data_IF_014854228801
#
_entry.id   IF_014854228801
#
_cell.length_a   1.000
_cell.length_b   1.000
_cell.length_c   1.000
_cell.angle_alpha   90.00
_cell.angle_beta   90.00
_cell.angle_gamma   90.00
#
_symmetry.space_group_name_H-M   'P 1'
#
loop_
_entity.id
_entity.type
_entity.pdbx_description
1 polymer ?
#
# COMPACT_ATOMS: atom_id res chain seq x y z
N UNK A 1 5.03 -21.56 -62.64
CA UNK A 1 6.51 -21.65 -61.50
C UNK A 1 7.12 -20.39 -60.89
N UNK A 2 7.30 -19.66 -61.65
CA UNK A 2 7.65 -18.03 -61.36
C UNK A 2 6.65 -17.09 -60.87
N UNK A 3 5.49 -17.28 -61.49
CA UNK A 3 4.50 -16.48 -60.92
C UNK A 3 4.63 -17.15 -59.24
N UNK A 4 3.96 -18.26 -59.12
CA UNK A 4 3.85 -19.07 -57.97
C UNK A 4 5.30 -18.71 -56.98
N UNK A 5 6.45 -18.16 -57.36
CA UNK A 5 7.06 -18.30 -56.46
C UNK A 5 7.64 -16.20 -56.53
N UNK A 6 6.99 -15.36 -57.18
CA UNK A 6 6.27 -14.53 -56.67
C UNK A 6 5.54 -13.61 -55.75
N UNK A 7 4.28 -14.94 -56.10
CA UNK A 7 3.20 -14.97 -54.89
C UNK A 7 3.90 -14.97 -53.72
N UNK A 8 4.29 -16.65 -53.42
CA UNK A 8 4.84 -16.77 -52.09
C UNK A 8 5.51 -15.82 -51.78
N UNK A 9 6.63 -14.86 -52.23
CA UNK A 9 7.72 -14.35 -51.48
C UNK A 9 6.56 -12.75 -51.90
N UNK A 10 5.69 -12.30 -52.35
CA UNK A 10 5.01 -11.15 -51.92
C UNK A 10 4.07 -11.42 -50.22
N UNK A 11 3.34 -13.22 -49.94
CA UNK A 11 2.76 -13.15 -48.92
C UNK A 11 3.82 -13.23 -48.25
N UNK A 12 5.38 -13.50 -48.28
CA UNK A 12 5.56 -13.79 -46.94
C UNK A 12 6.14 -12.40 -46.90
N UNK A 13 6.55 -11.43 -47.75
CA UNK A 13 6.90 -9.82 -47.61
C UNK A 13 5.95 -9.58 -46.34
N UNK A 14 4.59 -9.92 -47.27
CA UNK A 14 3.87 -9.20 -46.80
C UNK A 14 3.09 -9.62 -45.01
N UNK A 15 3.07 -10.79 -44.80
CA UNK A 15 3.53 -11.40 -43.51
C UNK A 15 4.27 -10.64 -42.65
N UNK A 16 5.63 -10.74 -42.87
CA UNK A 16 6.71 -9.86 -42.02
C UNK A 16 6.20 -8.41 -41.67
N UNK A 17 5.70 -7.85 -42.81
CA UNK A 17 5.64 -6.44 -42.75
C UNK A 17 3.88 -6.36 -42.10
N UNK A 18 3.05 -6.99 -41.89
CA UNK A 18 2.08 -7.20 -41.49
C UNK A 18 1.78 -7.95 -40.23
N UNK A 19 2.52 -8.45 -39.72
CA UNK A 19 2.44 -9.39 -38.47
C UNK A 19 2.77 -8.55 -37.27
N UNK A 20 1.70 -8.22 -36.57
CA UNK A 20 1.37 -7.41 -35.13
C UNK A 20 1.11 -8.55 -34.08
N UNK A 21 1.58 -8.90 -33.15
CA UNK A 21 1.08 -9.52 -31.84
C UNK A 21 0.54 -8.70 -31.32
N UNK A 22 -0.96 -8.96 -30.90
CA UNK A 22 -1.31 -8.13 -29.74
C UNK A 22 -1.96 -8.71 -28.28
N UNK A 23 -1.46 -8.61 -27.24
CA UNK A 23 -1.45 -9.42 -25.94
C UNK A 23 -2.44 -8.82 -25.41
N UNK A 24 -3.26 -7.85 -25.76
CA UNK A 24 -4.49 -7.35 -24.96
C UNK A 24 -5.68 -8.12 -25.18
N UNK A 25 -5.80 -8.67 -23.43
CA UNK A 25 -7.01 -9.52 -23.10
C UNK A 25 -7.88 -9.24 -24.11
N UNK A 26 -8.65 -8.01 -23.04
CA UNK A 26 -9.55 -7.38 -23.35
C UNK A 26 -10.29 -7.45 -24.89
N UNK A 27 -9.88 -7.39 -26.37
CA UNK A 27 -9.79 -7.74 -27.23
C UNK A 27 -10.32 -8.91 -27.69
N UNK A 28 -9.89 -9.97 -27.45
CA UNK A 28 -10.52 -11.49 -27.14
C UNK A 28 -12.00 -11.05 -26.94
N UNK A 29 -12.53 -10.42 -26.45
CA UNK A 29 -13.72 -10.57 -25.90
C UNK A 29 -14.41 -9.48 -27.02
N UNK A 30 -15.92 -9.63 -27.46
CA UNK A 30 -16.60 -9.00 -28.24
C UNK A 30 -16.62 -7.67 -27.96
N UNK A 31 -16.17 -6.47 -28.87
CA UNK A 31 -16.05 -5.10 -27.84
C UNK A 31 -17.38 -4.22 -28.51
N UNK A 32 -18.52 -4.64 -29.24
CA UNK A 32 -19.28 -3.49 -29.68
C UNK A 32 -20.44 -4.34 -28.92
N UNK A 33 -19.84 -3.71 -27.32
CA UNK A 33 -21.11 -3.99 -26.42
C UNK A 33 -21.78 -2.40 -25.76
N UNK A 34 -22.35 -2.49 -25.15
CA UNK A 34 -23.09 -1.37 -24.07
C UNK A 34 -21.99 -0.90 -23.10
N UNK A 35 -21.68 -1.98 -22.36
CA UNK A 35 -20.68 -1.97 -21.14
C UNK A 35 -19.70 -1.44 -21.95
N UNK A 36 -18.81 -1.55 -23.18
CA UNK A 36 -17.35 -1.44 -23.65
C UNK A 36 -17.67 -0.04 -24.06
N UNK A 37 -18.63 0.81 -24.02
CA UNK A 37 -18.57 2.04 -24.37
C UNK A 37 -18.84 2.79 -23.10
N UNK A 38 -19.66 2.57 -22.28
CA UNK A 38 -19.35 2.81 -20.36
C UNK A 38 -18.16 2.65 -20.03
N UNK A 39 -17.24 1.44 -20.31
CA UNK A 39 -16.14 1.58 -19.74
C UNK A 39 -14.94 2.51 -20.43
N UNK A 40 -15.12 2.38 -21.93
CA UNK A 40 -13.94 3.77 -22.24
C UNK A 40 -14.42 5.16 -22.44
N UNK A 41 -15.87 5.20 -21.46
CA UNK A 41 -16.59 6.86 -21.39
C UNK A 41 -16.01 6.75 -20.22
N UNK A 42 -15.84 5.99 -19.13
CA UNK A 42 -15.27 5.74 -18.06
C UNK A 42 -13.39 6.43 -17.73
N UNK A 43 -13.05 5.54 -18.40
CA UNK A 43 -11.02 5.49 -18.88
C UNK A 43 -11.13 7.16 -19.79
N UNK A 44 -11.79 7.56 -20.91
CA UNK A 44 -11.77 9.11 -20.98
C UNK A 44 -11.95 10.11 -20.52
N UNK A 45 -12.48 9.47 -19.45
CA UNK A 45 -12.98 10.52 -17.78
C UNK A 45 -11.93 10.35 -16.71
N UNK A 46 -11.57 9.46 -16.70
CA UNK A 46 -10.77 9.25 -15.02
C UNK A 46 -9.68 8.38 -15.90
N UNK A 47 -8.84 9.23 -17.02
CA UNK A 47 -7.37 8.68 -17.12
C UNK A 47 -6.02 7.95 -16.24
N UNK A 48 -6.28 8.61 -15.15
CA UNK A 48 -5.16 7.94 -14.01
C UNK A 48 -5.87 6.76 -13.41
N UNK A 49 -7.06 5.85 -14.42
CA UNK A 49 -6.93 4.34 -13.51
C UNK A 49 -6.92 3.70 -14.63
N UNK A 50 -6.72 4.12 -16.02
CA UNK A 50 -5.95 2.63 -16.24
C UNK A 50 -4.76 2.65 -16.62
N UNK A 51 -4.53 1.91 -16.73
CA UNK A 51 -2.62 1.34 -16.99
C UNK A 51 -2.01 1.09 -15.93
N UNK A 52 -2.74 1.08 -14.59
CA UNK A 52 -1.81 1.34 -13.15
C UNK A 52 -1.27 0.04 -12.80
N UNK A 53 0.12 -0.10 -12.45
CA UNK A 53 0.93 -1.04 -11.76
C UNK A 53 0.88 -0.87 -10.32
N UNK A 54 0.29 -2.04 -10.15
CA UNK A 54 0.41 -2.55 -8.00
C UNK A 54 1.12 -3.17 -7.69
N UNK A 55 1.86 -2.52 -6.91
CA UNK A 55 3.23 -3.24 -6.08
C UNK A 55 2.75 -3.94 -4.92
N UNK A 56 2.85 -4.86 -4.31
CA UNK A 56 2.37 -5.61 -3.40
C UNK A 56 3.90 -5.96 -2.07
N UNK A 57 3.95 -5.21 -1.02
CA UNK A 57 4.85 -5.67 -0.40
C UNK A 57 4.43 -6.27 0.59
N UNK A 58 5.41 -7.38 0.90
CA UNK A 58 5.13 -8.59 2.03
C UNK A 58 5.94 -8.89 2.76
N UNK A 59 6.10 -8.82 4.36
CA UNK A 59 7.32 -9.70 5.29
C UNK A 59 6.59 -9.43 6.66
N UNK A 60 7.56 -10.12 7.75
CA UNK A 60 7.08 -10.26 8.76
C UNK A 60 6.90 -9.23 9.95
N UNK A 61 7.22 -7.95 9.43
CA UNK A 61 6.87 -6.93 10.40
C UNK A 61 6.35 -5.67 10.29
N UNK A 62 5.00 -5.58 10.43
CA UNK A 62 4.46 -4.45 9.79
C UNK A 62 4.84 -3.40 9.80
N UNK A 63 5.42 -2.83 11.22
CA UNK A 63 6.18 -1.19 11.50
C UNK A 63 7.44 -1.33 10.16
N UNK A 64 7.85 -2.06 10.11
CA UNK A 64 9.17 -1.80 8.92
C UNK A 64 8.71 -2.06 7.84
N UNK A 65 7.24 -2.87 7.00
CA UNK A 65 6.59 -2.67 5.96
C UNK A 65 6.32 -1.09 5.36
N UNK A 66 5.82 -0.10 6.75
CA UNK A 66 5.57 0.99 6.43
C UNK A 66 6.82 1.97 5.84
N UNK A 67 7.38 1.95 7.05
CA UNK A 67 8.80 2.74 6.91
C UNK A 67 9.35 1.67 4.99
N UNK A 68 9.59 0.60 4.59
CA UNK A 68 9.98 0.51 3.20
C UNK A 68 9.04 0.49 2.05
N UNK A 69 7.67 1.01 2.50
CA UNK A 69 6.89 1.64 1.17
C UNK A 69 6.96 2.99 1.17
N UNK A 70 7.41 3.51 2.14
CA UNK A 70 7.68 5.42 1.87
C UNK A 70 9.01 5.26 1.37
N UNK A 71 9.84 4.83 1.65
CA UNK A 71 11.04 4.69 1.06
C UNK A 71 11.06 4.51 -0.34
N UNK A 72 10.55 3.30 -0.80
CA UNK A 72 10.22 2.70 -2.21
C UNK A 72 9.12 3.61 -3.11
N UNK A 73 7.98 4.66 -2.56
CA UNK A 73 7.28 5.60 -3.03
C UNK A 73 8.20 6.66 -3.20
N UNK A 74 9.00 6.72 -2.43
CA UNK A 74 9.68 8.51 -2.58
C UNK A 74 10.65 7.81 -3.80
N UNK A 75 11.67 7.02 -3.86
CA UNK A 75 12.27 7.13 -4.76
C UNK A 75 11.95 6.27 -6.23
N UNK A 76 10.67 6.11 -6.08
CA UNK A 76 9.88 5.83 -7.38
C UNK A 76 9.25 7.31 -7.86
N UNK A 77 8.94 8.01 -7.11
CA UNK A 77 8.26 9.81 -7.45
C UNK A 77 9.62 10.20 -7.71
N UNK A 78 10.71 9.82 -7.31
CA UNK A 78 11.79 11.05 -7.82
C UNK A 78 12.35 10.63 -9.60
N UNK A 79 11.19 10.10 -10.02
CA UNK A 79 11.52 9.42 -11.60
C UNK A 79 10.38 9.94 -12.59
N UNK A 80 9.90 10.65 -12.42
CA UNK A 80 8.72 12.08 -13.31
C UNK A 80 8.95 11.77 -14.64
N UNK A 81 10.17 11.20 -14.74
CA UNK A 81 10.38 10.84 -15.88
C UNK A 81 9.59 9.60 -16.82
N UNK A 82 9.06 8.90 -16.26
CA UNK A 82 9.04 7.65 -16.09
C UNK A 82 7.73 7.16 -15.69
N UNK A 83 7.29 7.68 -14.41
CA UNK A 83 5.94 7.82 -13.69
C UNK A 83 5.05 9.09 -13.69
N UNK A 84 3.76 8.95 -14.00
CA UNK A 84 3.13 10.41 -13.74
C UNK A 84 2.47 10.64 -12.56
N UNK A 85 2.56 9.27 -11.66
CA UNK A 85 2.15 9.91 -10.53
C UNK A 85 2.38 8.35 -9.91
N UNK A 86 2.97 8.64 -8.54
CA UNK A 86 3.31 7.30 -7.79
C UNK A 86 2.32 7.63 -5.99
N UNK A 87 1.17 6.44 -5.69
CA UNK A 87 0.25 6.40 -4.50
C UNK A 87 0.71 5.10 -3.61
N UNK A 88 1.10 5.32 -2.44
CA UNK A 88 1.12 4.25 -1.21
C UNK A 88 -0.18 4.32 -0.25
N UNK A 89 -0.77 3.48 -0.36
CA UNK A 89 -2.18 3.88 0.57
C UNK A 89 -1.86 3.61 1.87
N UNK A 90 -0.74 2.49 1.96
CA UNK A 90 -0.58 1.80 3.42
C UNK A 90 0.35 2.75 4.27
N UNK A 91 1.33 4.11 3.63
CA UNK A 91 1.95 4.86 4.10
C UNK A 91 2.17 6.05 3.75
N UNK A 92 0.53 6.39 3.22
CA UNK A 92 0.17 8.10 3.39
C UNK A 92 -0.06 8.63 4.33
N UNK A 93 0.86 9.69 4.26
CA UNK A 93 0.21 10.40 5.79
C UNK A 93 -1.04 11.05 6.28
N UNK A 94 -1.68 11.58 5.75
CA UNK A 94 -2.84 12.11 5.95
C UNK A 94 -3.69 10.60 6.35
N UNK A 95 -4.01 9.35 6.04
CA UNK A 95 -4.41 8.43 7.08
C UNK A 95 -3.51 7.95 8.38
N UNK A 96 -2.27 8.10 7.93
CA UNK A 96 -1.62 8.02 9.57
C UNK A 96 -1.80 9.41 10.57
N UNK A 97 -2.23 10.35 10.22
CA UNK A 97 -2.38 11.68 11.43
C UNK A 97 -3.53 11.56 11.71
N UNK A 98 -5.07 10.90 10.54
CA UNK A 98 -6.28 10.64 10.75
C UNK A 98 -6.63 9.60 11.36
N UNK A 99 -5.72 8.22 11.66
CA UNK A 99 -6.33 7.11 11.72
C UNK A 99 -7.21 6.62 12.64
N UNK A 100 -7.48 7.65 13.63
CA UNK A 100 -8.09 7.29 14.72
C UNK A 100 -10.11 7.69 14.16
N UNK A 101 -9.65 8.79 12.75
CA UNK A 101 -11.35 9.15 12.54
C UNK A 101 -12.10 7.99 11.74
N UNK A 102 -11.06 6.95 11.41
CA UNK A 102 -11.84 5.84 11.11
C UNK A 102 -12.03 4.86 11.66
N UNK A 103 -11.80 5.03 13.01
CA UNK A 103 -12.51 3.84 13.77
C UNK A 103 -13.80 4.36 14.52
N UNK A 104 -14.41 2.90 14.71
CA UNK A 104 -15.67 3.30 14.97
C UNK A 104 -15.51 3.85 16.50
N UNK A 105 -16.36 4.49 17.09
CA UNK A 105 -16.67 4.95 18.17
C UNK A 105 -16.42 4.63 19.32
N UNK A 106 -17.06 3.03 19.62
CA UNK A 106 -16.92 2.66 20.88
C UNK A 106 -15.38 2.14 20.96
N UNK A 107 -14.82 1.62 19.64
CA UNK A 107 -13.27 1.04 19.80
C UNK A 107 -12.25 2.32 20.12
N UNK A 108 -12.90 3.30 19.65
CA UNK A 108 -12.12 4.85 19.59
C UNK A 108 -12.07 5.40 21.68
N UNK A 109 -13.29 4.96 21.76
CA UNK A 109 -13.46 5.41 23.12
C UNK A 109 -12.49 4.46 24.13
N UNK A 110 -12.56 2.69 23.82
CA UNK A 110 -12.06 1.74 24.75
C UNK A 110 -10.70 2.22 24.44
N UNK A 111 -9.91 2.42 23.13
CA UNK A 111 -8.54 3.04 22.72
C UNK A 111 -8.29 3.95 23.45
N UNK A 112 -8.87 5.47 23.60
CA UNK A 112 -8.51 6.53 24.76
C UNK A 112 -8.29 5.94 26.40
N UNK A 113 -9.63 5.19 26.69
CA UNK A 113 -9.33 4.52 27.77
C UNK A 113 -8.32 4.07 28.39
N UNK A 114 -7.99 3.03 27.16
CA UNK A 114 -6.50 2.53 27.57
C UNK A 114 -5.27 3.11 27.45
N UNK A 115 -5.29 3.96 26.64
CA UNK A 115 -4.03 5.07 26.62
C UNK A 115 -4.01 5.86 28.02
N UNK A 116 -5.02 6.72 28.24
CA UNK A 116 -5.55 7.31 29.35
C UNK A 116 -4.80 6.18 30.84
N UNK A 117 -4.89 5.14 30.90
CA UNK A 117 -4.73 3.81 31.94
C UNK A 117 -2.73 3.37 32.18
N UNK A 118 -2.40 4.05 29.87
CA UNK A 118 -1.24 3.36 30.42
C UNK A 118 -0.14 4.87 30.50
N UNK A 119 -0.68 5.92 30.51
CA UNK A 119 -0.26 6.96 30.73
C UNK A 119 0.88 7.47 31.65
N UNK A 120 1.35 6.80 32.64
CA UNK A 120 2.02 6.72 33.55
C UNK A 120 3.33 6.09 32.93
N UNK A 121 3.35 4.73 32.73
CA UNK A 121 3.80 3.71 31.73
C UNK A 121 4.40 4.49 30.85
N UNK A 122 3.33 5.22 29.82
CA UNK A 122 4.29 5.86 28.07
C UNK A 122 5.18 7.17 28.76
N UNK A 123 4.81 7.95 29.73
CA UNK A 123 5.63 8.59 30.38
C UNK A 123 7.15 8.51 30.60
N UNK A 124 7.29 7.46 31.32
CA UNK A 124 8.04 6.45 31.74
C UNK A 124 9.36 6.48 30.39
N UNK A 125 8.65 5.70 29.63
CA UNK A 125 9.13 5.36 28.74
C UNK A 125 9.66 6.32 27.66
N UNK A 126 9.11 7.77 27.72
CA UNK A 126 8.81 9.03 26.79
C UNK A 126 10.76 9.57 27.35
N UNK A 127 10.72 9.31 28.88
CA UNK A 127 11.59 9.93 29.55
C UNK A 127 13.34 9.31 29.41
N UNK A 128 12.50 8.07 29.41
CA UNK A 128 13.65 6.96 29.29
C UNK A 128 13.67 5.81 28.16
N UNK A 129 13.83 6.40 27.21
CA UNK A 129 13.97 5.46 25.95
C UNK A 129 15.23 4.41 26.10
N UNK A 130 15.06 3.92 26.89
CA UNK A 130 16.12 2.45 27.45
C UNK A 130 15.67 1.44 28.27
N UNK A 131 15.90 -0.06 27.99
CA UNK A 131 15.41 -0.67 28.49
C UNK A 131 15.88 -0.73 29.90
N UNK A 132 16.77 -0.50 29.81
CA UNK A 132 17.33 -0.35 31.61
C UNK A 132 16.01 0.46 32.10
N UNK A 133 15.82 1.59 32.22
CA UNK A 133 15.18 2.63 32.77
C UNK A 133 13.64 2.21 32.67
N UNK A 134 13.15 1.27 31.97
CA UNK A 134 12.00 0.53 31.84
C UNK A 134 11.85 -0.38 32.81
N UNK A 135 12.99 -1.42 33.08
CA UNK A 135 13.06 -2.45 34.39
C UNK A 135 13.12 -1.91 35.21
N UNK A 136 13.93 -0.86 35.52
CA UNK A 136 14.20 -0.14 36.40
C UNK A 136 12.82 0.38 37.16
N UNK A 137 11.74 0.93 36.58
CA UNK A 137 10.53 1.57 36.68
C UNK A 137 9.48 0.60 36.93
N UNK A 138 9.98 -1.04 36.23
CA UNK A 138 9.10 -2.23 36.60
C UNK A 138 9.37 -2.96 38.09
N UNK A 139 10.58 -2.43 38.48
CA UNK A 139 11.04 -3.32 39.59
C UNK A 139 10.64 -1.88 40.73
N UNK A 140 10.98 -0.80 40.44
CA UNK A 140 10.45 -0.02 41.82
C UNK A 140 8.83 -0.31 42.20
N UNK A 141 7.54 -0.64 40.73
CA UNK A 141 6.59 -0.73 41.08
C UNK A 141 6.00 -1.64 41.48
N UNK A 142 7.09 -2.99 41.73
CA UNK A 142 7.12 -3.82 42.46
C UNK A 142 7.45 -3.83 43.37
N UNK A 143 8.21 -3.24 44.25
CA UNK A 143 8.96 -2.51 45.03
C UNK A 143 7.87 -2.12 46.26
N UNK A 144 6.95 -0.88 45.90
CA UNK A 144 5.94 -0.34 46.25
C UNK A 144 4.67 -1.12 46.58
N UNK A 145 4.50 -1.26 47.75
CA UNK A 145 3.39 -2.12 47.64
C UNK A 145 1.78 -1.57 47.55
N UNK A 146 2.78 -0.53 46.38
CA UNK A 146 0.97 0.17 45.81
C UNK A 146 0.46 -0.47 44.19
N UNK A 147 -0.63 -0.85 44.38
CA UNK A 147 -1.08 -1.87 43.21
C UNK A 147 -0.67 -1.21 41.89
N UNK A 148 -0.36 -2.67 41.29
CA UNK A 148 0.48 -2.37 39.79
C UNK A 148 -0.51 -1.32 38.82
N UNK A 149 0.12 -0.40 38.15
CA UNK A 149 -0.55 0.48 37.36
C UNK A 149 -0.87 -0.49 36.50
N UNK A 150 -2.62 -0.71 36.55
CA UNK A 150 -3.29 -1.72 35.52
C UNK A 150 -3.03 -1.57 34.04
N UNK A 151 -2.15 -0.84 33.17
CA UNK A 151 -1.78 -0.96 32.11
C UNK A 151 -0.67 -1.86 31.93
N UNK A 152 -0.24 -2.24 33.07
CA UNK A 152 0.80 -3.80 32.96
C UNK A 152 0.61 -5.18 32.64
N UNK A 153 -1.33 -5.15 33.45
CA UNK A 153 -2.07 -6.55 33.88
C UNK A 153 -2.83 -6.57 32.22
N UNK A 154 -2.90 -5.55 31.15
CA UNK A 154 -3.41 -5.82 30.07
C UNK A 154 -2.39 -6.58 28.88
N UNK A 155 -1.20 -6.18 29.07
CA UNK A 155 -0.10 -7.05 28.25
C UNK A 155 0.67 -8.36 28.70
N UNK A 156 -0.22 -9.16 29.28
CA UNK A 156 0.59 -10.58 29.75
C UNK A 156 -0.86 -11.31 29.69
#
# INVERSE_FOLDING_TARGET
MCLLALITIAAGYYAMHRFNMDNNTSKLIRQNTEWRAVHDEFIQTFPQYDQNTSVVLTGPRPNSLITVTEALAREISDRDDVYSSVFAPGANQFTQDNALLFVDTETLNDTISKLADAQPFLTAIAEHNSLRGILDLLIDALESDEELPTGVNQIA
#
